data_IF_356789813299
#
_entry.id   IF_356789813299
#
_cell.length_a   1.000
_cell.length_b   1.000
_cell.length_c   1.000
_cell.angle_alpha   90.00
_cell.angle_beta   90.00
_cell.angle_gamma   90.00
#
_symmetry.space_group_name_H-M   'P 1'
#
loop_
_entity.id
_entity.type
_entity.pdbx_description
1 polymer ?
#
# COMPACT_ATOMS: atom_id res chain seq x y z
N UNK A 1 13.88 -18.19 -22.23
CA UNK A 1 14.16 -18.30 -20.64
C UNK A 1 13.09 -17.81 -19.64
N UNK A 2 12.67 -17.91 -18.63
CA UNK A 2 11.89 -17.56 -17.64
C UNK A 2 12.36 -16.79 -16.95
N UNK A 3 11.89 -15.62 -16.34
CA UNK A 3 12.85 -14.70 -15.79
C UNK A 3 12.98 -15.36 -14.10
N UNK A 4 12.36 -16.34 -13.57
CA UNK A 4 12.49 -16.82 -12.62
C UNK A 4 13.93 -17.62 -12.35
N UNK A 5 14.60 -18.17 -13.86
CA UNK A 5 15.86 -18.99 -13.57
C UNK A 5 16.97 -18.15 -13.76
N UNK A 6 17.04 -16.61 -14.23
CA UNK A 6 18.13 -15.25 -14.23
C UNK A 6 18.57 -15.77 -13.41
N UNK A 7 20.06 -15.58 -13.77
CA UNK A 7 21.16 -15.31 -12.59
C UNK A 7 22.06 -14.67 -13.58
N UNK A 8 22.30 -13.36 -13.49
CA UNK A 8 23.58 -12.77 -14.14
C UNK A 8 24.68 -11.93 -13.62
N UNK A 9 25.62 -12.50 -13.64
CA UNK A 9 27.00 -11.99 -12.66
C UNK A 9 26.89 -10.63 -13.03
N UNK A 10 26.95 -9.72 -11.75
CA UNK A 10 27.50 -8.43 -11.95
C UNK A 10 28.84 -8.16 -11.62
N UNK A 11 29.64 -8.16 -12.26
CA UNK A 11 31.44 -7.82 -12.40
C UNK A 11 31.94 -6.69 -11.93
N UNK A 12 31.24 -5.83 -11.85
CA UNK A 12 31.49 -4.38 -11.52
C UNK A 12 31.54 -4.47 -9.79
N UNK A 13 30.86 -4.96 -9.38
CA UNK A 13 30.49 -5.06 -7.76
C UNK A 13 31.64 -5.88 -7.21
N UNK A 14 32.42 -5.93 -6.00
CA UNK A 14 33.63 -7.01 -5.91
C UNK A 14 32.18 -7.92 -4.78
N UNK A 15 32.65 -9.17 -4.63
CA UNK A 15 32.71 -10.10 -4.03
C UNK A 15 32.43 -9.41 -2.35
N UNK A 16 33.50 -8.78 -2.16
CA UNK A 16 33.43 -8.47 -0.76
C UNK A 16 33.06 -7.45 -0.08
N UNK A 17 32.07 -6.78 -1.00
CA UNK A 17 31.02 -5.47 -1.03
C UNK A 17 29.74 -6.28 -0.04
N UNK A 18 28.96 -5.82 0.88
CA UNK A 18 28.38 -6.53 1.26
C UNK A 18 26.52 -5.55 1.69
N UNK A 19 27.05 -4.66 1.42
CA UNK A 19 26.06 -3.15 2.00
C UNK A 19 25.30 -2.73 0.66
N UNK A 20 24.24 -2.89 0.18
CA UNK A 20 23.41 -2.72 -0.75
C UNK A 20 22.24 -2.38 -0.24
N UNK A 21 21.98 -0.68 -0.48
CA UNK A 21 20.02 -0.82 -0.22
C UNK A 21 19.59 -1.07 -1.82
N UNK A 22 18.51 -0.38 -1.77
CA UNK A 22 17.79 -0.33 -2.94
C UNK A 22 16.92 0.98 -3.01
N UNK A 23 16.56 1.60 -4.45
CA UNK A 23 15.50 2.76 -4.20
C UNK A 23 14.76 2.45 -5.66
N UNK A 24 13.50 2.41 -5.42
CA UNK A 24 13.27 1.89 -6.31
C UNK A 24 13.61 0.32 -7.43
N UNK A 25 13.90 0.28 -8.83
CA UNK A 25 14.90 -0.82 -9.82
C UNK A 25 15.85 -0.08 -9.73
N UNK A 26 16.95 0.93 -8.73
CA UNK A 26 18.14 1.02 -8.65
C UNK A 26 18.84 0.10 -7.31
N UNK A 27 19.87 0.03 -7.65
CA UNK A 27 20.62 -1.04 -6.47
C UNK A 27 21.77 -0.16 -6.41
N UNK A 28 21.91 0.00 -5.06
CA UNK A 28 22.76 1.06 -4.59
C UNK A 28 24.14 0.08 -3.43
N UNK A 29 25.62 0.53 -4.03
CA UNK A 29 26.83 -0.34 -3.27
C UNK A 29 27.09 1.34 -2.72
N UNK A 30 27.14 0.43 -1.02
CA UNK A 30 28.03 1.63 -0.15
C UNK A 30 27.05 3.02 -0.41
N UNK A 31 25.95 2.84 0.21
CA UNK A 31 25.18 4.40 0.41
C UNK A 31 25.56 4.98 1.84
N UNK A 32 25.39 6.23 1.38
CA UNK A 32 26.04 7.37 2.56
C UNK A 32 25.51 6.78 3.82
N UNK A 33 24.35 6.49 4.04
CA UNK A 33 24.10 5.87 5.39
C UNK A 33 24.69 4.85 6.29
N UNK A 34 25.73 3.85 5.55
CA UNK A 34 26.30 2.75 6.02
C UNK A 34 27.65 3.14 6.48
N UNK A 35 28.11 4.22 5.76
CA UNK A 35 29.52 4.94 6.23
C UNK A 35 30.67 4.26 6.05
N UNK A 36 30.63 3.47 4.93
CA UNK A 36 31.47 1.84 4.81
C UNK A 36 32.79 2.63 4.75
N UNK A 37 33.11 3.94 3.74
CA UNK A 37 34.24 4.50 3.61
C UNK A 37 34.52 4.02 2.34
N UNK A 38 33.96 3.02 1.64
CA UNK A 38 33.88 2.54 0.20
C UNK A 38 32.73 3.65 -0.57
N UNK A 39 33.70 3.74 -1.93
CA UNK A 39 32.89 4.33 -3.46
C UNK A 39 31.35 3.61 -3.46
N UNK A 40 30.18 5.07 -3.10
CA UNK A 40 29.42 4.73 -3.90
C UNK A 40 29.02 4.47 -4.99
N UNK A 41 28.46 2.86 -5.16
CA UNK A 41 27.77 2.73 -6.84
C UNK A 41 26.44 2.34 -7.31
N UNK A 42 25.98 3.09 -7.89
CA UNK A 42 24.78 2.86 -8.30
C UNK A 42 24.41 1.78 -9.74
N UNK A 43 23.53 0.74 -9.75
CA UNK A 43 23.43 0.16 -11.60
C UNK A 43 21.93 0.25 -11.09
N UNK A 44 21.49 -0.16 -12.18
CA UNK A 44 20.03 -0.50 -13.14
C UNK A 44 20.49 -2.07 -13.10
N UNK A 45 19.10 -2.94 -12.79
CA UNK A 45 19.59 -3.70 -13.46
C UNK A 45 19.29 -4.20 -14.90
N UNK A 46 19.60 -5.27 -16.05
CA UNK A 46 19.66 -4.94 -17.27
C UNK A 46 18.10 -4.80 -17.67
N UNK A 47 17.50 -6.02 -16.80
CA UNK A 47 16.04 -6.22 -17.04
C UNK A 47 14.99 -5.64 -15.85
N UNK A 48 13.81 -4.93 -16.09
CA UNK A 48 12.82 -4.90 -14.88
C UNK A 48 12.47 -6.06 -14.12
N UNK A 49 12.39 -6.31 -13.07
CA UNK A 49 11.67 -7.26 -12.42
C UNK A 49 12.83 -8.06 -11.72
N UNK A 50 14.49 -7.61 -12.30
CA UNK A 50 15.73 -8.00 -11.55
C UNK A 50 16.01 -7.37 -10.48
N UNK A 51 16.47 -7.59 -9.29
CA UNK A 51 17.37 -7.09 -8.20
C UNK A 51 18.72 -7.81 -8.29
N UNK A 52 19.63 -7.18 -7.77
CA UNK A 52 21.21 -7.17 -7.31
C UNK A 52 20.92 -8.51 -5.88
N UNK A 53 21.52 -9.68 -6.09
CA UNK A 53 21.23 -10.15 -5.14
C UNK A 53 22.98 -10.90 -4.77
N UNK A 54 23.29 -11.11 -3.41
CA UNK A 54 24.71 -11.55 -3.06
C UNK A 54 25.02 -13.34 -2.77
N UNK A 55 25.78 -13.79 -3.33
CA UNK A 55 26.14 -15.32 -3.45
C UNK A 55 27.42 -15.48 -2.79
N UNK A 56 28.11 -16.19 -2.68
CA UNK A 56 29.61 -16.74 -1.97
C UNK A 56 30.32 -16.38 -2.97
N UNK A 57 30.48 -16.09 -4.50
CA UNK A 57 31.34 -16.17 -5.36
C UNK A 57 30.86 -14.42 -5.76
N UNK A 58 29.69 -13.91 -5.33
CA UNK A 58 29.82 -12.30 -5.88
C UNK A 58 28.63 -11.81 -5.71
N UNK A 59 28.25 -10.97 -6.78
CA UNK A 59 27.04 -10.50 -6.74
C UNK A 59 26.26 -10.90 -8.08
N UNK A 60 24.79 -11.12 -8.34
CA UNK A 60 24.10 -11.49 -9.17
C UNK A 60 22.65 -11.04 -9.14
N UNK A 61 22.23 -10.47 -10.46
CA UNK A 61 21.09 -9.82 -10.93
C UNK A 61 20.42 -11.45 -10.89
N UNK A 62 18.63 -11.43 -10.31
CA UNK A 62 18.31 -12.41 -9.94
C UNK A 62 16.54 -12.06 -10.67
N UNK A 63 16.05 -12.84 -10.19
CA UNK A 63 14.70 -12.54 -10.16
C UNK A 63 13.86 -12.30 -9.14
N UNK A 64 13.05 -10.91 -8.76
CA UNK A 64 12.74 -10.40 -7.85
C UNK A 64 10.98 -10.29 -8.17
N UNK A 65 10.55 -10.58 -9.41
CA UNK A 65 8.92 -11.12 -9.25
C UNK A 65 8.16 -11.40 -8.60
N UNK A 66 7.62 -10.94 -7.97
CA UNK A 66 6.82 -12.49 -6.97
C UNK A 66 5.88 -13.25 -7.75
N UNK A 67 5.28 -12.34 -8.91
CA UNK A 67 4.34 -13.31 -9.67
C UNK A 67 5.44 -14.29 -10.80
N UNK A 68 6.20 -13.68 -11.31
CA UNK A 68 7.26 -14.97 -11.69
C UNK A 68 7.68 -16.18 -10.58
N UNK A 69 8.06 -16.13 -9.88
CA UNK A 69 8.55 -16.62 -8.79
C UNK A 69 7.29 -17.97 -8.30
N UNK A 70 6.34 -17.11 -8.40
CA UNK A 70 4.96 -17.56 -7.57
C UNK A 70 4.65 -17.80 -5.89
N UNK A 71 5.73 -16.70 -4.92
CA UNK A 71 6.10 -16.84 -4.34
C UNK A 71 4.79 -16.53 -2.88
N UNK A 72 3.31 -15.64 -3.69
CA UNK A 72 2.93 -15.22 -2.95
C UNK A 72 3.39 -13.77 -2.43
N UNK A 73 4.50 -12.70 -2.23
CA UNK A 73 4.71 -11.91 -1.73
C UNK A 73 3.68 -10.63 -1.98
N UNK A 74 3.07 -10.00 -0.89
CA UNK A 74 2.62 -9.23 -1.50
C UNK A 74 2.86 -7.77 -1.42
N UNK A 75 2.66 -6.92 -1.69
CA UNK A 75 3.62 -5.73 -1.87
C UNK A 75 4.38 -5.24 -2.45
N UNK A 76 5.31 -6.33 -3.23
CA UNK A 76 6.17 -6.23 -3.95
C UNK A 76 6.25 -5.10 -5.19
N UNK A 77 7.85 -4.54 -4.47
CA UNK A 77 8.03 -3.71 -5.26
C UNK A 77 9.16 -3.93 -6.25
N UNK A 78 9.42 -5.27 -6.56
CA UNK A 78 10.15 -5.70 -7.91
C UNK A 78 8.98 -6.47 -9.06
N UNK A 79 8.48 -5.56 -9.91
CA UNK A 79 7.72 -6.03 -10.92
C UNK A 79 8.54 -6.21 -12.06
N UNK A 80 8.60 -7.31 -12.90
CA UNK A 80 8.43 -7.37 -14.44
C UNK A 80 7.62 -6.82 -15.10
N UNK A 81 8.17 -6.40 -16.47
CA UNK A 81 7.49 -5.47 -17.77
C UNK A 81 6.13 -6.46 -17.50
N UNK A 82 5.92 -7.69 -17.74
CA UNK A 82 5.00 -8.26 -18.29
C UNK A 82 4.03 -8.31 -17.15
N UNK A 83 4.69 -8.42 -15.65
CA UNK A 83 3.48 -8.32 -14.80
C UNK A 83 2.94 -6.91 -14.30
N UNK A 84 3.74 -5.92 -14.72
CA UNK A 84 3.18 -4.50 -14.72
C UNK A 84 2.13 -4.10 -15.51
N UNK A 85 1.23 -4.89 -15.18
CA UNK A 85 -0.21 -4.95 -15.24
C UNK A 85 -1.32 -4.74 -14.28
N UNK A 86 -2.63 -3.66 -14.39
CA UNK A 86 -3.60 -4.00 -13.47
C UNK A 86 -4.12 -5.34 -13.41
N UNK A 87 -4.01 -5.47 -11.72
CA UNK A 87 -4.55 -7.07 -11.54
C UNK A 87 -6.06 -7.17 -12.23
N UNK A 88 -6.50 -6.77 -12.06
CA UNK A 88 -8.29 -6.52 -12.82
C UNK A 88 -8.46 -6.29 -13.98
N UNK A 89 -7.79 -5.42 -15.37
CA UNK A 89 -8.04 -5.52 -16.48
C UNK A 89 -7.10 -6.18 -17.31
N UNK A 90 -5.56 -6.41 -16.58
CA UNK A 90 -4.50 -6.89 -17.21
C UNK A 90 -3.80 -5.33 -18.46
N UNK A 91 -4.75 -4.65 -18.24
CA UNK A 91 -3.81 -2.69 -18.49
C UNK A 91 -2.67 -2.91 -18.53
N UNK A 92 -1.32 -2.25 -19.13
CA UNK A 92 0.26 -2.34 -18.71
C UNK A 92 0.08 -1.04 -18.19
N UNK A 93 0.99 -0.95 -17.09
CA UNK A 93 0.79 0.46 -16.68
C UNK A 93 1.85 1.83 -17.51
N UNK A 94 2.62 1.24 -18.44
CA UNK A 94 2.78 2.08 -19.73
C UNK A 94 1.97 2.76 -20.13
N UNK A 95 0.47 1.63 -20.32
CA UNK A 95 -0.98 2.45 -21.15
C UNK A 95 -1.75 2.90 -20.47
N UNK A 96 -1.32 3.82 -19.28
CA UNK A 96 -2.68 4.44 -18.20
C UNK A 96 -2.20 5.47 -18.30
N UNK A 97 -3.15 6.52 -18.33
CA UNK A 97 -3.09 8.09 -18.37
C UNK A 97 -3.35 8.74 -16.90
N UNK A 98 -3.83 8.15 -16.19
CA UNK A 98 -3.70 8.71 -14.90
C UNK A 98 -3.20 7.55 -13.95
N UNK A 99 -2.78 7.50 -12.56
CA UNK A 99 -1.55 7.33 -11.28
C UNK A 99 -3.02 6.05 -11.31
N UNK A 100 -1.88 5.06 -10.96
CA UNK A 100 -2.68 3.65 -10.52
C UNK A 100 -3.34 3.50 -9.25
N UNK A 101 -3.78 2.82 -8.27
CA UNK A 101 -4.32 2.49 -6.78
C UNK A 101 -3.29 1.36 -6.67
N UNK A 102 -2.35 1.53 -5.64
CA UNK A 102 -1.53 0.34 -4.79
C UNK A 102 -2.64 -0.64 -4.40
N UNK A 103 -1.99 -1.51 -5.22
CA UNK A 103 -2.67 -3.47 -4.14
C UNK A 103 -2.02 -4.36 -3.87
N UNK A 104 -2.39 -4.79 -2.73
CA UNK A 104 -0.97 -6.18 -2.56
C UNK A 104 -0.65 -6.95 -3.58
N UNK A 105 -1.55 -7.11 -4.69
CA UNK A 105 -0.80 -7.94 -5.70
C UNK A 105 -0.37 -7.25 -6.61
N UNK A 106 -0.59 -6.17 -6.64
CA UNK A 106 0.52 -5.11 -7.20
C UNK A 106 -0.09 -3.54 -7.72
N UNK A 107 -0.81 -3.63 -8.57
CA UNK A 107 -1.51 -2.26 -8.84
C UNK A 107 -3.02 -2.62 -9.34
N UNK A 108 -4.02 -1.58 -9.49
CA UNK A 108 -5.03 -1.22 -9.65
C UNK A 108 -5.51 -0.02 -10.68
N UNK A 109 -5.79 0.09 -12.24
CA UNK A 109 -5.91 0.99 -12.48
C UNK A 109 -7.09 1.73 -12.40
N UNK A 110 -6.89 3.42 -12.50
CA UNK A 110 -8.37 3.79 -11.92
C UNK A 110 -9.57 3.81 -12.32
N UNK A 111 -10.04 3.02 -13.45
CA UNK A 111 -11.31 2.88 -14.03
C UNK A 111 -11.68 1.68 -13.37
N UNK A 112 -10.96 0.84 -13.09
CA UNK A 112 -11.29 -0.56 -12.39
C UNK A 112 -11.86 -0.40 -10.84
N UNK A 113 -10.52 0.93 -10.33
CA UNK A 113 -11.17 1.20 -8.73
C UNK A 113 -12.33 2.03 -8.82
N UNK A 114 -12.68 2.81 -9.59
CA UNK A 114 -13.93 3.55 -9.17
C UNK A 114 -15.03 2.59 -9.53
N UNK A 115 -14.67 1.43 -10.86
CA UNK A 115 -15.93 0.61 -10.85
C UNK A 115 -16.18 -0.27 -9.73
N UNK A 116 -15.42 -1.06 -9.31
CA UNK A 116 -15.34 -1.82 -7.83
C UNK A 116 -15.86 -0.74 -6.33
N UNK A 117 -15.09 0.17 -6.35
CA UNK A 117 -15.33 1.23 -5.34
C UNK A 117 -17.53 1.54 -5.62
N UNK A 118 -17.97 1.78 -6.72
CA UNK A 118 -19.08 2.09 -7.07
C UNK A 118 -19.99 0.83 -6.50
N UNK A 119 -19.58 -0.25 -6.81
CA UNK A 119 -20.44 -1.94 -7.07
C UNK A 119 -20.09 -1.80 -5.46
N UNK A 120 -19.51 -1.56 -4.71
CA UNK A 120 -19.42 -1.20 -2.93
C UNK A 120 -20.43 -0.59 -2.14
N UNK A 121 -20.20 0.69 -3.11
CA UNK A 121 -20.87 1.67 -2.52
C UNK A 121 -22.80 1.71 -2.62
N UNK A 122 -23.08 1.01 -3.98
CA UNK A 122 -24.19 0.57 -3.81
C UNK A 122 -24.57 -0.43 -3.27
N UNK A 123 -23.94 -1.62 -2.75
CA UNK A 123 -24.33 -2.92 -2.01
C UNK A 123 -24.34 -2.25 -0.84
N UNK A 124 -23.70 -1.38 -0.30
CA UNK A 124 -23.36 -1.08 1.35
C UNK A 124 -24.88 0.27 1.45
N UNK A 125 -25.16 0.88 0.54
CA UNK A 125 -26.15 1.53 0.34
C UNK A 125 -27.93 0.62 0.46
N UNK A 126 -27.55 -0.25 -0.34
CA UNK A 126 -28.57 -1.17 -0.17
C UNK A 126 -28.82 -2.30 0.81
N UNK A 127 -27.38 -2.64 1.35
CA UNK A 127 -28.01 -3.37 3.27
C UNK A 127 -28.39 -2.53 4.09
N UNK A 128 -28.08 -1.03 3.74
CA UNK A 128 -28.46 -0.64 5.22
C UNK A 128 -30.07 0.04 4.93
N UNK A 129 -30.60 -0.23 4.10
CA UNK A 129 -32.06 0.16 3.55
C UNK A 129 -32.68 -1.21 4.07
N UNK A 130 -31.95 -2.12 3.48
CA UNK A 130 -32.70 -3.38 4.10
C UNK A 130 -32.47 -3.99 5.22
N UNK A 131 -31.96 -3.74 6.00
CA UNK A 131 -31.55 -3.63 7.30
C UNK A 131 -32.39 -2.08 8.18
N UNK A 132 -32.91 -1.30 7.51
CA UNK A 132 -33.78 -0.18 7.96
C UNK A 132 -32.70 0.94 8.85
N UNK A 133 -31.39 0.98 8.61
CA UNK A 133 -30.75 2.11 8.98
C UNK A 133 -30.86 3.19 9.07
N UNK A 134 -30.91 3.84 10.10
CA UNK A 134 -30.98 5.25 10.20
C UNK A 134 -29.91 6.15 10.94
N UNK A 135 -30.01 7.04 11.15
CA UNK A 135 -29.58 8.42 12.26
C UNK A 135 -29.63 7.58 13.74
N UNK A 136 -30.35 7.35 13.79
CA UNK A 136 -30.81 6.49 15.61
C UNK A 136 -29.42 5.66 15.56
N UNK A 137 -28.94 5.08 15.05
CA UNK A 137 -27.96 3.44 15.06
C UNK A 137 -26.52 4.62 15.16
N UNK A 138 -26.53 5.66 14.63
CA UNK A 138 -25.13 6.28 15.05
C UNK A 138 -25.06 7.03 16.24
N UNK A 139 -26.40 7.19 16.95
CA UNK A 139 -26.90 8.42 18.19
C UNK A 139 -25.78 7.59 19.08
N UNK A 140 -24.70 8.23 19.69
CA UNK A 140 -23.87 8.39 21.26
C UNK A 140 -23.16 6.79 20.81
N UNK A 141 -23.17 5.81 19.86
CA UNK A 141 -21.58 5.38 19.70
C UNK A 141 -20.83 5.51 19.75
N UNK A 142 -19.86 4.45 20.31
CA UNK A 142 -18.49 4.49 20.26
C UNK A 142 -17.16 4.09 19.54
N UNK A 143 -18.23 4.77 18.15
CA UNK A 143 -17.61 4.46 16.62
C UNK A 143 -18.12 5.63 16.13
N UNK A 144 -17.56 6.50 14.66
CA UNK A 144 -18.36 6.78 13.41
C UNK A 144 -19.09 5.80 12.92
N UNK A 145 -19.97 5.84 12.68
CA UNK A 145 -20.72 4.96 11.94
C UNK A 145 -21.48 6.08 10.74
N UNK A 146 -21.46 5.65 9.32
CA UNK A 146 -21.56 6.46 8.19
C UNK A 146 -23.32 6.41 8.36
N UNK A 147 -24.53 7.39 8.56
CA UNK A 147 -25.82 7.59 8.91
C UNK A 147 -26.62 7.31 7.39
N UNK A 148 -25.36 7.12 6.30
CA UNK A 148 -25.94 6.74 4.80
C UNK A 148 -25.89 4.52 4.67
N UNK A 149 -25.39 4.87 4.73
CA UNK A 149 -24.59 3.47 4.58
C UNK A 149 -24.66 2.32 5.82
N UNK A 150 -24.45 2.70 7.22
CA UNK A 150 -24.03 2.08 8.19
C UNK A 150 -22.62 1.55 8.14
N UNK A 151 -21.86 2.03 7.46
CA UNK A 151 -20.28 1.87 7.23
C UNK A 151 -19.63 2.37 8.47
N UNK A 152 -18.60 1.64 8.97
CA UNK A 152 -17.49 2.11 10.39
C UNK A 152 -16.96 3.39 9.30
N UNK A 153 -16.70 4.24 9.75
CA UNK A 153 -15.52 5.35 9.63
C UNK A 153 -14.74 5.80 10.49
N UNK A 154 -13.09 6.45 10.09
CA UNK A 154 -12.47 6.57 10.95
C UNK A 154 -11.73 8.06 10.68
N UNK A 155 -11.60 8.91 11.54
CA UNK A 155 -10.90 10.10 11.33
C UNK A 155 -9.60 10.21 12.09
N UNK A 156 -8.62 10.55 11.60
CA UNK A 156 -7.21 10.96 12.81
C UNK A 156 -7.20 12.01 13.62
N UNK A 157 -8.07 13.46 12.88
CA UNK A 157 -7.54 14.21 13.02
C UNK A 157 -9.04 14.89 14.11
N UNK A 158 -9.82 13.79 14.51
CA UNK A 158 -10.81 14.02 15.62
C UNK A 158 -10.07 14.34 17.11
N UNK A 159 -9.66 15.56 17.37
CA UNK A 159 -8.84 15.39 18.55
C UNK A 159 -9.58 16.56 19.74
N UNK A 160 -10.21 17.37 19.01
CA UNK A 160 -10.97 18.73 19.45
C UNK A 160 -12.49 18.48 19.67
N UNK A 161 -13.24 18.89 20.67
CA UNK A 161 -14.33 18.72 21.27
C UNK A 161 -15.58 20.25 20.69
N UNK A 162 -15.49 19.38 18.88
CA UNK A 162 -16.14 20.44 18.21
C UNK A 162 -16.90 19.52 17.26
N UNK A 163 -18.36 19.80 16.01
CA UNK A 163 -18.25 19.27 14.95
C UNK A 163 -17.07 18.79 13.43
N UNK A 164 -17.16 17.86 13.53
CA UNK A 164 -16.08 17.53 12.27
C UNK A 164 -17.17 17.04 11.47
N UNK A 165 -16.54 17.88 9.59
CA UNK A 165 -17.13 16.96 8.60
C UNK A 165 -15.90 16.15 8.25
N UNK A 166 -17.17 14.91 8.07
CA UNK A 166 -16.16 13.40 7.60
C UNK A 166 -16.69 13.15 5.82
N UNK A 167 -15.91 12.50 5.08
CA UNK A 167 -16.60 12.16 4.16
C UNK A 167 -16.36 10.53 4.53
N UNK A 168 -17.60 10.05 4.04
CA UNK A 168 -17.46 8.39 3.97
C UNK A 168 -16.72 7.74 3.11
N UNK A 169 -15.57 6.83 3.59
CA UNK A 169 -14.73 6.00 2.60
C UNK A 169 -15.49 5.16 1.56
N UNK A 170 -17.04 4.70 2.42
CA UNK A 170 -17.49 3.47 1.50
C UNK A 170 -18.81 3.81 0.11
N UNK A 171 -19.57 5.00 0.82
CA UNK A 171 -20.18 5.65 -0.39
C UNK A 171 -20.55 7.39 -0.35
N UNK A 172 -18.95 7.93 -0.13
CA UNK A 172 -18.34 9.38 -0.30
C UNK A 172 -20.06 10.11 -0.02
N UNK A 173 -20.83 9.95 1.12
CA UNK A 173 -21.56 10.69 1.85
C UNK A 173 -20.78 11.39 3.04
N UNK A 174 -20.96 12.85 2.59
CA UNK A 174 -20.86 14.23 3.87
C UNK A 174 -21.24 13.82 4.84
N UNK A 175 -21.03 13.80 6.12
CA UNK A 175 -21.82 14.29 7.60
C UNK A 175 -20.96 14.63 8.48
N UNK A 176 -21.81 15.00 9.47
CA UNK A 176 -21.10 15.66 10.41
C UNK A 176 -21.25 15.14 11.78
N UNK A 177 -19.81 14.71 12.84
CA UNK A 177 -19.76 14.21 13.90
C UNK A 177 -19.67 14.71 15.15
N UNK A 178 -20.39 15.02 15.91
CA UNK A 178 -20.28 15.23 17.43
C UNK A 178 -19.68 14.28 18.12
N UNK A 179 -18.41 15.09 19.25
CA UNK A 179 -17.57 14.06 20.01
C UNK A 179 -18.34 14.97 21.20
N UNK A 180 -18.88 13.83 22.46
CA UNK A 180 -19.27 13.84 23.68
C UNK A 180 -18.44 13.36 24.46
N UNK A 181 -16.85 14.10 25.10
CA UNK A 181 -16.19 13.80 26.17
C UNK A 181 -16.79 13.44 27.18
N UNK A 182 -16.51 11.97 27.72
CA UNK A 182 -16.86 12.20 29.48
C UNK A 182 -16.08 11.55 30.49
N UNK A 183 -15.57 12.76 31.10
CA UNK A 183 -14.21 12.63 31.94
C UNK A 183 -14.61 12.57 33.29
N UNK A 184 -14.18 11.29 33.92
CA UNK A 184 -14.71 11.05 35.36
C UNK A 184 -13.63 10.87 36.04
N UNK A 185 -13.33 11.45 36.91
CA UNK A 185 -11.87 11.62 38.18
C UNK A 185 -12.25 11.10 39.28
N UNK A 186 -11.40 10.71 39.77
CA UNK A 186 -11.58 9.87 41.40
C UNK A 186 -10.42 10.22 42.17
N UNK A 187 -9.65 10.89 43.28
CA UNK A 187 -8.27 11.69 43.99
C UNK A 187 -8.72 10.71 45.53
N UNK A 188 -7.60 9.80 45.45
CA UNK A 188 -7.51 9.63 47.43
C UNK A 188 -6.64 10.01 47.64
N UNK A 189 -6.21 10.38 48.96
CA UNK A 189 -4.52 10.52 49.95
C UNK A 189 -3.88 9.43 49.81
N UNK A 190 -2.50 10.25 49.29
CA UNK A 190 -1.76 8.74 49.91
C UNK A 190 -1.55 8.92 51.36
N UNK A 191 -1.41 7.07 51.23
CA UNK A 191 -0.73 6.95 52.86
C UNK A 191 0.42 6.98 53.08
#
# INVERSE_FOLDING_TARGET
>A
MTLKDMKIFIPEIPKEWTKRTRSGHTNIWNDDFYNTGLPKVELAPPQRGLYAERFEDGWYWVCGCSKCLENGEKWSYIVCEEHDRCITCGTHRKDLTDIPWGHPDGFQCKPCRTKEHEERKQEALRLAKENGHNEWDCFREDKIICPACASECSSDDMYESEEHEITCHVCDTEFVVEIEYKLLYTSVLKK
#
